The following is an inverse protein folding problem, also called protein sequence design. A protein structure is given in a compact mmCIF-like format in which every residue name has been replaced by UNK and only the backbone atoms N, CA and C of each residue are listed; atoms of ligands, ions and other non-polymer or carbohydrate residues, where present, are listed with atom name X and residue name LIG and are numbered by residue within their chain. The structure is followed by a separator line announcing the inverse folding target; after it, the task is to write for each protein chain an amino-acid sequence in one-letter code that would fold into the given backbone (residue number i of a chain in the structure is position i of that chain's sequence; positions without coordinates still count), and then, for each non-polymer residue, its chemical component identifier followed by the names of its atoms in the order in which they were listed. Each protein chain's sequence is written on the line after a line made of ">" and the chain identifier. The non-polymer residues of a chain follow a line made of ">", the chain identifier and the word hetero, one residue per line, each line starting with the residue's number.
data_IF_130194409402
#
_entry.id   IF_130194409402
#
_cell.length_a   1.000
_cell.length_b   1.000
_cell.length_c   1.000
_cell.angle_alpha   90.00
_cell.angle_beta   90.00
_cell.angle_gamma   90.00
#
_symmetry.space_group_name_H-M   'P 1'
#
loop_
_entity.id
_entity.type
_entity.pdbx_description
1 polymer ?
#
# COMPACT_ATOMS: atom_id res chain seq x y z
N UNK A 1 24.91 -1.52 22.52
CA UNK A 1 25.00 -0.52 21.72
C UNK A 1 24.60 -0.45 20.40
N UNK A 2 23.17 0.07 20.38
CA UNK A 2 23.20 0.63 18.62
C UNK A 2 23.85 0.55 17.93
N UNK A 3 23.47 -0.54 16.83
CA UNK A 3 23.71 0.18 15.03
C UNK A 3 22.05 -0.70 15.00
N UNK A 4 21.34 -0.07 14.34
CA UNK A 4 21.70 0.97 13.18
C UNK A 4 20.38 1.93 12.61
N UNK A 5 20.43 3.31 13.00
CA UNK A 5 19.43 4.18 12.87
C UNK A 5 20.20 5.10 11.90
N UNK A 6 19.42 5.60 10.84
CA UNK A 6 19.69 6.78 10.26
C UNK A 6 20.27 6.11 8.84
N UNK A 7 19.13 5.85 7.49
CA UNK A 7 19.22 6.93 6.64
C UNK A 7 17.95 6.25 5.81
N UNK A 8 17.09 7.33 6.27
CA UNK A 8 16.02 7.85 5.20
C UNK A 8 15.84 10.03 5.29
N UNK A 9 16.37 9.92 3.91
CA UNK A 9 16.85 11.09 3.32
C UNK A 9 16.12 12.43 3.83
N UNK A 10 16.64 13.48 3.76
CA UNK A 10 15.43 14.38 3.90
C UNK A 10 14.82 14.83 2.59
N UNK A 11 13.63 15.11 2.71
CA UNK A 11 12.87 15.84 1.55
C UNK A 11 11.77 17.20 1.70
N UNK A 12 12.22 18.18 0.83
CA UNK A 12 12.08 19.71 1.12
C UNK A 12 10.31 20.14 1.56
N UNK A 13 10.51 21.38 2.09
CA UNK A 13 9.38 22.04 2.40
C UNK A 13 8.43 22.12 1.07
N UNK A 14 8.61 21.62 0.35
CA UNK A 14 7.41 21.87 -0.86
C UNK A 14 5.78 20.95 -0.04
N UNK A 15 4.41 21.66 -0.42
CA UNK A 15 3.64 20.83 0.44
C UNK A 15 3.60 19.32 0.64
N UNK A 16 4.00 18.88 1.44
CA UNK A 16 3.81 17.43 1.60
C UNK A 16 3.07 16.66 1.09
N UNK A 17 2.40 16.54 -0.34
CA UNK A 17 1.14 15.97 -0.68
C UNK A 17 1.26 14.37 0.03
N UNK A 18 0.64 14.26 0.81
CA UNK A 18 0.73 12.66 1.40
C UNK A 18 -1.15 12.27 0.83
N UNK A 19 -0.86 10.85 0.90
CA UNK A 19 -1.82 9.74 0.16
C UNK A 19 -2.36 9.10 1.30
N UNK A 20 -3.50 9.06 1.15
CA UNK A 20 -4.26 7.73 2.79
C UNK A 20 -4.35 6.63 1.98
N UNK A 21 -3.68 5.87 2.84
CA UNK A 21 -3.56 4.72 2.33
C UNK A 21 -4.29 3.80 3.23
N UNK A 22 -5.48 3.02 2.45
CA UNK A 22 -6.19 2.10 4.20
C UNK A 22 -6.10 0.79 3.36
N UNK A 23 -5.14 -0.60 4.32
CA UNK A 23 -5.30 -1.24 4.40
C UNK A 23 -5.68 -1.92 5.17
N UNK A 24 -6.76 -2.86 4.57
CA UNK A 24 -7.30 -4.64 5.07
C UNK A 24 -6.78 -5.60 5.28
N UNK A 25 -6.22 -5.80 6.42
CA UNK A 25 -5.86 -7.31 6.89
C UNK A 25 -6.80 -8.30 7.26
N UNK A 26 -6.76 -9.31 7.12
CA UNK A 26 -7.51 -10.33 7.42
C UNK A 26 -7.07 -10.33 9.11
N UNK A 27 -5.74 -10.32 9.47
CA UNK A 27 -5.61 -11.05 10.97
C UNK A 27 -5.34 -9.75 11.56
N UNK A 28 -4.72 -8.40 11.20
CA UNK A 28 -4.73 -7.02 11.64
C UNK A 28 -5.63 -6.18 12.23
N UNK A 29 -6.86 -6.02 10.87
CA UNK A 29 -7.67 -5.64 10.60
C UNK A 29 -7.83 -4.16 9.45
N UNK A 30 -8.60 -2.97 9.77
CA UNK A 30 -8.24 -1.60 9.15
C UNK A 30 -6.81 -0.69 9.71
N UNK A 31 -6.05 -1.10 8.79
CA UNK A 31 -4.98 0.29 9.29
C UNK A 31 -5.16 1.24 7.99
N UNK A 32 -4.78 2.56 8.54
CA UNK A 32 -4.75 3.66 7.54
C UNK A 32 -3.37 4.27 7.97
N UNK A 33 -2.63 4.47 6.57
CA UNK A 33 -1.07 5.11 6.73
C UNK A 33 -1.47 6.56 5.73
N UNK A 34 -0.46 7.47 6.08
CA UNK A 34 -0.28 8.69 5.10
C UNK A 34 1.16 8.42 4.57
N UNK A 35 1.43 8.59 3.30
CA UNK A 35 2.75 8.37 2.29
C UNK A 35 2.42 9.16 1.31
N UNK A 36 3.92 9.33 1.17
CA UNK A 36 4.36 10.53 -0.05
C UNK A 36 3.84 9.44 -1.03
N UNK A 37 3.68 10.35 -2.35
CA UNK A 37 3.74 9.61 -3.25
C UNK A 37 4.61 8.41 -3.94
N UNK A 38 6.07 8.60 -3.62
CA UNK A 38 6.95 7.96 -3.75
C UNK A 38 7.47 6.59 -3.00
N UNK A 39 6.84 7.18 -1.49
CA UNK A 39 6.83 5.65 -0.59
C UNK A 39 5.39 4.93 -0.85
N UNK A 40 4.50 5.20 -1.52
CA UNK A 40 3.63 4.76 -1.66
C UNK A 40 3.17 4.11 -2.91
N UNK A 41 3.82 4.06 -4.18
CA UNK A 41 4.83 3.82 -5.10
C UNK A 41 5.31 2.06 -4.79
N UNK A 42 6.48 2.81 -3.68
CA UNK A 42 7.49 1.60 -2.73
C UNK A 42 6.52 0.59 -2.43
N UNK A 43 5.28 1.11 -1.77
CA UNK A 43 4.95 0.32 -0.34
C UNK A 43 4.09 -1.18 -1.54
N UNK A 44 2.97 0.03 -2.40
CA UNK A 44 2.69 -0.98 -3.23
C UNK A 44 3.20 -2.07 -3.94
N UNK A 45 4.51 -1.88 -4.79
CA UNK A 45 4.90 -2.70 -5.62
C UNK A 45 4.90 -3.78 -4.72
N UNK A 46 5.45 -4.09 -3.13
CA UNK A 46 5.54 -4.59 -2.43
C UNK A 46 4.20 -5.81 -1.78
N UNK A 47 2.76 -4.95 -2.26
CA UNK A 47 1.82 -5.82 -2.22
C UNK A 47 1.84 -6.58 -3.11
N UNK A 48 1.99 -7.32 -4.34
CA UNK A 48 1.23 -7.89 -5.34
C UNK A 48 0.40 -9.17 -5.54
N UNK A 49 0.51 -9.59 -4.23
CA UNK A 49 -0.62 -10.36 -3.82
C UNK A 49 -2.03 -10.22 -2.92
N UNK A 50 -1.98 -8.39 -3.20
CA UNK A 50 -3.27 -7.89 -3.05
C UNK A 50 -3.59 -6.96 -3.82
N UNK A 51 -5.50 -6.94 -3.60
CA UNK A 51 -6.15 -6.20 -4.58
C UNK A 51 -5.90 -4.45 -4.34
N UNK A 52 -5.09 -3.59 -5.05
CA UNK A 52 -4.77 -1.99 -5.13
C UNK A 52 -5.74 -1.33 -5.85
N UNK A 53 -6.49 -0.52 -5.48
CA UNK A 53 -7.47 0.48 -5.43
C UNK A 53 -7.01 1.94 -5.12
N UNK A 54 -6.70 2.53 -6.48
CA UNK A 54 -6.49 4.00 -6.58
C UNK A 54 -7.72 5.09 -6.87
N UNK A 55 -7.92 5.95 -6.10
CA UNK A 55 -8.98 6.65 -6.01
C UNK A 55 -10.75 5.95 -6.50
N UNK A 56 -10.81 4.82 -5.92
CA UNK A 56 -11.78 3.45 -6.20
C UNK A 56 -11.65 2.96 -7.35
N UNK A 57 -10.49 3.19 -8.21
CA UNK A 57 -9.98 2.45 -9.45
C UNK A 57 -8.93 0.95 -9.26
N UNK A 58 -9.79 0.28 -9.20
CA UNK A 58 -8.69 -1.55 -9.34
C UNK A 58 -7.49 -0.99 -10.32
N UNK A 59 -6.49 -1.31 -10.03
CA UNK A 59 -4.64 -0.99 -10.52
C UNK A 59 -4.09 -2.55 -9.93
N UNK A 60 -3.61 -2.96 -10.64
CA UNK A 60 -2.53 -4.13 -10.91
C UNK A 60 -1.39 -3.14 -10.32
N UNK A 61 -0.40 -4.30 -9.51
CA UNK A 61 0.83 -3.62 -9.49
C UNK A 61 1.66 -3.30 -10.10
N UNK A 62 1.74 -4.32 -11.19
CA UNK A 62 2.33 -3.49 -12.42
C UNK A 62 2.04 -2.92 -13.38
N UNK A 63 0.94 -1.79 -12.80
CA UNK A 63 0.15 -0.44 -13.63
C UNK A 63 0.73 0.67 -12.59
N UNK A 64 1.32 0.65 -11.17
CA UNK A 64 1.50 1.48 -10.43
C UNK A 64 2.16 2.98 -11.19
N UNK A 65 3.15 2.43 -12.35
CA UNK A 65 4.05 3.58 -12.76
C UNK A 65 3.02 4.16 -13.78
N UNK A 66 1.91 3.91 -13.85
CA UNK A 66 1.05 4.24 -14.70
C UNK A 66 0.17 5.56 -14.11
N UNK A 67 0.21 5.59 -12.49
CA UNK A 67 -0.67 6.10 -11.84
C UNK A 67 0.04 7.52 -11.53
N UNK A 68 -1.19 8.89 -11.48
CA UNK A 68 -0.87 10.24 -11.21
C UNK A 68 -0.90 10.24 -9.48
N UNK A 69 0.44 10.26 -9.29
CA UNK A 69 -0.06 10.06 -7.67
C UNK A 69 0.28 11.47 -6.86
N UNK A 70 0.70 12.39 -8.11
CA UNK A 70 0.63 13.77 -7.86
C UNK A 70 -1.31 14.25 -8.08
N UNK A 71 -1.88 13.79 -8.28
CA UNK A 71 -3.66 13.85 -8.23
C UNK A 71 -4.16 12.72 -7.67
N UNK A 72 -3.65 11.67 -6.94
CA UNK A 72 -4.14 10.98 -6.17
C UNK A 72 -4.19 11.36 -4.88
N UNK A 73 -5.19 10.82 -4.11
CA UNK A 73 -5.66 11.41 -2.79
C UNK A 73 -5.75 9.86 -1.92
N UNK A 74 -6.24 8.83 -2.62
CA UNK A 74 -7.01 7.79 -1.62
C UNK A 74 -6.59 6.76 -2.58
N UNK A 75 -5.81 5.79 -1.73
CA UNK A 75 -5.32 4.01 -1.94
C UNK A 75 -5.97 3.26 -0.77
N UNK A 76 -6.55 2.35 -1.45
CA UNK A 76 -7.12 1.10 -0.87
C UNK A 76 -6.39 0.02 -1.37
N UNK A 77 -5.79 -1.19 -0.07
CA UNK A 77 -5.43 -2.11 -0.32
C UNK A 77 -5.90 -3.39 0.33
N UNK A 78 -7.11 -4.23 -0.08
CA UNK A 78 -7.29 -5.08 0.30
C UNK A 78 -6.78 -6.12 0.13
N UNK A 79 -6.92 -7.03 0.97
CA UNK A 79 -6.69 -8.56 0.52
C UNK A 79 -7.32 -9.30 -0.44
N UNK A 80 -6.76 -9.77 -1.27
CA UNK A 80 -7.57 -11.06 -2.10
C UNK A 80 -8.55 -11.80 -1.33
N UNK A 81 -9.86 -11.62 -2.34
CA UNK A 81 -11.17 -12.08 -2.36
C UNK A 81 -11.04 -13.49 -2.56
N UNK A 82 -10.19 -14.04 -2.60
CA UNK A 82 -10.32 -15.71 -2.82
C UNK A 82 -11.42 -16.64 -2.02
N UNK A 83 -12.57 -16.41 -1.99
CA UNK A 83 -13.90 -17.45 -1.52
C UNK A 83 -12.91 -18.82 -1.49
N UNK A 84 -12.64 -19.29 -0.15
CA UNK A 84 -12.61 -20.80 -0.10
C UNK A 84 -10.74 -20.81 -0.10
N UNK A 85 -10.82 -20.71 1.24
CA UNK A 85 -9.42 -21.87 1.98
C UNK A 85 -10.74 -23.19 2.15
N UNK A 86 -10.63 -23.83 1.15
CA UNK A 86 -10.84 -25.32 1.62
C UNK A 86 -9.96 -25.72 2.55
N UNK A 87 -10.35 -25.66 3.82
CA UNK A 87 -9.82 -26.02 5.05
C UNK A 87 -9.87 -27.91 4.63
N UNK A 88 -8.15 -28.39 3.95
CA UNK A 88 -8.05 -29.93 3.98
C UNK A 88 -7.35 -29.95 5.23
N UNK A 89 -8.16 -30.10 6.47
CA UNK A 89 -7.82 -31.06 7.46
C UNK A 89 -7.82 -32.25 6.96
N UNK A 90 -7.58 -33.27 6.28
CA UNK A 90 -7.19 -34.47 6.13
C UNK A 90 -5.78 -34.82 5.67
N UNK A 91 -5.29 -34.76 6.87
CA UNK A 91 -4.28 -36.23 7.21
C UNK A 91 -3.65 -35.67 8.32
#
# INVERSE_FOLDING_TARGET
>A
MEKTSKKIEQANQDEIKLIKIEVADPAHGHQTLMLKPKETEEYLAQQSDKWIFVDNEFTQSENLSLIDWDTTDTVRVLPGLVGGMVHNDYQ
#
